data_IF_862529009301
#
_entry.id   IF_862529009301
#
_cell.length_a   1.000
_cell.length_b   1.000
_cell.length_c   1.000
_cell.angle_alpha   90.00
_cell.angle_beta   90.00
_cell.angle_gamma   90.00
#
_symmetry.space_group_name_H-M   'P 1'
#
loop_
_entity.id
_entity.type
_entity.pdbx_description
1 polymer ?
#
# COMPACT_ATOMS: atom_id res chain seq x y z
N UNK A 1 8.71 -52.42 -68.91
CA UNK A 1 10.20 -51.73 -68.09
C UNK A 1 9.85 -50.56 -67.51
N UNK A 2 9.40 -50.93 -66.66
CA UNK A 2 8.92 -50.34 -65.07
C UNK A 2 10.28 -49.84 -64.48
N UNK A 3 10.10 -48.43 -64.49
CA UNK A 3 11.26 -47.65 -63.73
C UNK A 3 10.19 -46.84 -62.04
N UNK A 4 10.73 -47.48 -61.49
CA UNK A 4 10.02 -46.31 -60.04
C UNK A 4 10.44 -45.98 -59.50
N UNK A 5 9.96 -44.32 -59.17
CA UNK A 5 10.85 -43.44 -58.08
C UNK A 5 10.57 -43.48 -57.08
N UNK A 6 11.46 -43.15 -55.77
CA UNK A 6 11.61 -43.26 -54.87
C UNK A 6 11.32 -42.35 -54.24
N UNK A 7 9.85 -42.14 -53.42
CA UNK A 7 9.33 -41.13 -52.34
C UNK A 7 10.23 -40.55 -51.66
N UNK A 8 11.29 -39.51 -51.52
CA UNK A 8 11.91 -38.80 -50.47
C UNK A 8 10.47 -38.34 -49.20
N UNK A 9 10.51 -38.92 -48.21
CA UNK A 9 9.76 -38.15 -46.97
C UNK A 9 10.83 -37.24 -46.23
N UNK A 10 10.60 -35.93 -46.31
CA UNK A 10 10.96 -34.90 -45.47
C UNK A 10 10.65 -35.34 -44.35
N UNK A 11 11.17 -34.85 -42.79
CA UNK A 11 10.61 -35.34 -40.97
C UNK A 11 10.60 -33.46 -41.27
N UNK A 12 8.79 -33.15 -40.69
CA UNK A 12 8.85 -31.83 -40.13
C UNK A 12 9.53 -32.25 -38.80
N UNK A 13 10.64 -31.14 -38.46
CA UNK A 13 11.11 -30.84 -37.35
C UNK A 13 10.03 -29.71 -36.55
N UNK A 14 8.72 -30.09 -35.81
CA UNK A 14 8.12 -29.41 -34.95
C UNK A 14 8.75 -28.72 -33.76
N UNK A 15 9.67 -27.44 -34.23
CA UNK A 15 9.79 -26.58 -33.16
C UNK A 15 9.07 -26.04 -31.69
N UNK A 16 8.42 -26.73 -30.79
CA UNK A 16 8.33 -26.27 -29.45
C UNK A 16 9.17 -25.81 -28.89
N UNK A 17 7.88 -23.97 -29.42
CA UNK A 17 8.92 -22.78 -28.13
C UNK A 17 8.12 -22.74 -26.80
N UNK A 18 9.05 -23.50 -25.63
CA UNK A 18 9.01 -23.69 -24.33
C UNK A 18 9.23 -21.65 -24.16
N UNK A 19 7.74 -21.01 -24.14
CA UNK A 19 7.53 -20.17 -23.49
C UNK A 19 7.90 -20.44 -22.00
N UNK A 20 9.15 -20.22 -21.61
CA UNK A 20 9.38 -20.07 -20.09
C UNK A 20 8.96 -18.78 -19.80
N UNK A 21 7.62 -18.38 -19.01
CA UNK A 21 7.33 -17.47 -17.83
C UNK A 21 8.10 -17.08 -17.19
N UNK A 22 8.89 -15.90 -17.32
CA UNK A 22 9.99 -15.63 -15.93
C UNK A 22 8.23 -15.28 -15.21
N UNK A 23 8.20 -16.10 -14.23
CA UNK A 23 7.67 -15.79 -13.07
C UNK A 23 8.34 -14.78 -12.13
N UNK A 24 8.33 -13.56 -12.32
CA UNK A 24 9.12 -12.73 -11.15
C UNK A 24 8.66 -13.05 -9.61
N UNK A 25 9.66 -14.01 -9.06
CA UNK A 25 9.53 -14.12 -7.55
C UNK A 25 9.69 -12.88 -6.90
N UNK A 26 8.51 -11.70 -6.79
CA UNK A 26 8.35 -10.93 -5.73
C UNK A 26 9.25 -11.35 -4.53
N UNK A 27 9.87 -10.66 -4.11
CA UNK A 27 10.77 -10.61 -2.77
C UNK A 27 9.36 -10.71 -1.59
N UNK A 28 9.29 -12.14 -1.93
CA UNK A 28 8.13 -12.33 -0.74
C UNK A 28 8.75 -11.54 0.34
N UNK A 29 7.52 -11.02 1.36
CA UNK A 29 8.19 -10.53 2.91
C UNK A 29 8.62 -10.94 3.50
N UNK A 30 9.22 -10.76 4.02
CA UNK A 30 10.35 -11.97 5.16
C UNK A 30 9.17 -12.60 6.16
N UNK A 31 8.47 -13.05 6.21
CA UNK A 31 7.76 -13.69 6.95
C UNK A 31 8.11 -14.33 8.34
N UNK A 32 9.99 -14.80 8.45
CA UNK A 32 10.44 -15.71 9.24
C UNK A 32 11.70 -14.89 9.75
N UNK A 33 11.57 -14.68 10.99
CA UNK A 33 13.31 -14.73 11.40
C UNK A 33 13.16 -13.51 12.43
N UNK A 34 11.75 -13.53 12.76
CA UNK A 34 11.22 -12.51 14.68
C UNK A 34 11.17 -13.81 15.72
N UNK A 35 11.25 -13.39 16.96
CA UNK A 35 11.04 -14.42 17.59
C UNK A 35 9.82 -14.94 17.94
N UNK A 36 9.50 -15.97 18.72
CA UNK A 36 8.28 -16.14 19.05
C UNK A 36 7.76 -15.54 20.52
N UNK A 37 6.09 -15.05 20.33
CA UNK A 37 5.36 -15.13 21.40
C UNK A 37 4.13 -15.13 20.70
N UNK A 38 3.11 -15.18 22.16
CA UNK A 38 2.05 -15.59 22.39
C UNK A 38 1.37 -14.40 22.60
N UNK A 39 0.20 -14.05 21.63
CA UNK A 39 -0.90 -13.08 22.14
C UNK A 39 -1.88 -13.38 22.76
N UNK A 40 -2.21 -12.45 23.62
CA UNK A 40 -3.51 -12.16 24.73
C UNK A 40 -4.04 -11.67 24.58
N UNK A 41 -4.45 -10.42 24.15
CA UNK A 41 -5.41 -10.10 23.14
C UNK A 41 -4.60 -8.67 22.60
N UNK A 42 -5.99 -7.87 21.65
CA UNK A 42 -6.18 -7.21 20.86
C UNK A 42 -7.21 -5.72 21.44
N UNK A 43 -6.45 -4.95 21.56
CA UNK A 43 -7.50 -3.44 22.11
C UNK A 43 -8.20 -2.95 21.51
N UNK A 44 -8.72 -2.12 21.69
CA UNK A 44 -9.46 -1.52 20.67
C UNK A 44 -9.41 -0.30 19.31
N UNK A 45 -7.94 -0.51 19.85
CA UNK A 45 -6.82 0.66 18.45
C UNK A 45 -6.19 -0.80 17.67
N UNK A 46 -6.51 -1.77 18.09
CA UNK A 46 -5.69 -2.87 17.01
C UNK A 46 -4.64 -3.02 17.22
N UNK A 47 -4.04 -2.59 18.67
CA UNK A 47 -3.18 -2.94 19.20
C UNK A 47 -3.06 -4.49 19.98
N UNK A 48 -1.95 -4.86 19.96
CA UNK A 48 -1.78 -6.40 20.27
C UNK A 48 -1.06 -6.41 21.43
N UNK A 49 -1.63 -6.89 22.30
CA UNK A 49 -0.77 -7.12 23.82
C UNK A 49 -0.39 -8.83 24.12
N UNK A 50 0.78 -9.01 24.11
CA UNK A 50 1.18 -10.31 23.94
C UNK A 50 1.29 -10.53 25.93
N UNK A 51 1.38 -11.99 25.82
CA UNK A 51 0.98 -12.81 26.94
C UNK A 51 2.31 -12.35 28.06
N UNK A 52 3.80 -11.34 27.68
CA UNK A 52 4.85 -10.65 28.05
C UNK A 52 4.65 -9.00 28.72
N UNK A 53 3.45 -8.62 28.21
CA UNK A 53 2.75 -7.53 28.47
C UNK A 53 3.28 -6.43 27.64
N UNK A 54 4.45 -6.83 26.94
CA UNK A 54 4.71 -6.06 26.20
C UNK A 54 3.51 -5.56 25.17
N UNK A 55 3.24 -4.62 24.29
CA UNK A 55 2.00 -4.69 23.61
C UNK A 55 2.91 -4.09 21.92
N UNK A 56 2.41 -4.67 21.20
CA UNK A 56 2.76 -4.30 19.34
C UNK A 56 1.81 -3.47 18.49
N UNK A 57 2.55 -3.08 17.95
CA UNK A 57 1.41 -2.65 16.76
C UNK A 57 1.86 -3.08 15.53
N UNK A 58 0.98 -3.20 14.76
CA UNK A 58 1.46 -3.52 12.64
C UNK A 58 2.10 -2.51 12.13
N UNK A 59 2.98 -2.47 11.59
CA UNK A 59 3.87 -0.97 11.19
C UNK A 59 2.87 -1.14 9.67
N UNK A 60 3.30 -0.09 9.19
CA UNK A 60 2.98 -0.23 7.78
C UNK A 60 1.19 0.06 7.43
N UNK A 61 0.54 0.10 8.52
CA UNK A 61 -1.04 -0.25 8.45
C UNK A 61 -1.92 0.85 8.93
N UNK A 62 -2.86 1.60 8.74
CA UNK A 62 -4.40 2.81 8.71
C UNK A 62 -5.06 1.57 8.98
N UNK A 63 -5.33 1.26 10.92
CA UNK A 63 -6.42 0.18 11.18
C UNK A 63 -6.85 1.40 11.60
N UNK A 64 -8.46 1.08 11.11
CA UNK A 64 -9.68 1.89 11.91
C UNK A 64 -9.47 2.00 13.04
N UNK A 65 -9.70 3.09 13.76
CA UNK A 65 -10.05 3.50 14.69
C UNK A 65 -11.12 3.88 15.31
N UNK A 66 -11.81 3.44 16.95
CA UNK A 66 -12.99 3.99 17.11
C UNK A 66 -13.41 5.70 17.49
N UNK A 67 -11.82 5.79 18.07
CA UNK A 67 -11.84 6.95 18.77
C UNK A 67 -12.00 8.32 17.47
N UNK A 68 -11.60 7.74 15.82
CA UNK A 68 -11.73 8.59 14.65
C UNK A 68 -12.80 8.77 14.20
N UNK A 69 -13.91 8.40 14.77
CA UNK A 69 -15.07 8.01 14.50
C UNK A 69 -15.87 7.30 13.19
N UNK A 70 -15.40 6.22 13.51
CA UNK A 70 -15.67 4.28 12.79
C UNK A 70 -15.96 3.53 13.74
N UNK A 71 -16.35 3.56 14.67
CA UNK A 71 -16.56 2.28 15.55
C UNK A 71 -16.87 1.03 15.52
N UNK A 72 -17.33 1.11 14.31
CA UNK A 72 -17.89 -0.16 13.29
C UNK A 72 -16.81 -1.04 12.75
N UNK A 73 -16.06 -0.06 11.83
CA UNK A 73 -15.43 -0.61 10.88
C UNK A 73 -14.38 -1.35 11.86
N UNK A 74 -13.43 -0.01 13.11
CA UNK A 74 -12.82 -0.25 14.15
C UNK A 74 -13.28 -1.65 14.63
N UNK A 75 -14.13 -2.28 14.87
CA UNK A 75 -14.84 -3.21 16.03
C UNK A 75 -14.68 -4.90 14.66
N UNK A 76 -15.06 -4.65 13.43
CA UNK A 76 -14.77 -5.54 12.33
C UNK A 76 -13.19 -5.68 12.58
N UNK A 77 -12.91 -5.00 12.23
CA UNK A 77 -11.12 -5.27 12.32
C UNK A 77 -10.47 -5.74 13.40
N UNK A 78 -10.67 -5.78 14.35
CA UNK A 78 -10.69 -6.10 15.89
C UNK A 78 -10.76 -7.48 15.98
N UNK A 79 -12.25 -7.47 15.54
CA UNK A 79 -12.56 -8.81 16.30
C UNK A 79 -11.91 -9.95 15.24
N UNK A 80 -11.18 -9.38 13.69
CA UNK A 80 -10.71 -10.54 12.86
C UNK A 80 -9.24 -10.38 13.60
N UNK A 81 -8.56 -9.27 13.94
CA UNK A 81 -7.14 -9.79 14.08
C UNK A 81 -7.31 -10.42 15.65
N UNK A 82 -8.37 -10.32 16.25
CA UNK A 82 -8.68 -11.40 17.77
C UNK A 82 -8.80 -13.28 17.64
N UNK A 83 -9.82 -12.87 16.10
CA UNK A 83 -9.99 -14.09 15.73
C UNK A 83 -8.84 -15.13 15.22
N UNK A 84 -7.91 -13.82 14.84
CA UNK A 84 -6.74 -14.58 13.92
C UNK A 84 -5.30 -15.21 14.78
N UNK A 85 -5.14 -14.25 16.40
CA UNK A 85 -4.51 -14.01 16.82
C UNK A 85 -4.27 -14.52 18.24
N UNK A 86 -5.57 -14.51 19.37
CA UNK A 86 -5.63 -14.47 20.78
C UNK A 86 -5.46 -16.21 21.01
N UNK A 87 -4.34 -16.44 21.67
CA UNK A 87 -4.35 -17.59 22.03
C UNK A 87 -3.18 -18.57 21.42
N UNK A 88 -2.74 -17.58 20.18
CA UNK A 88 -2.07 -18.28 19.38
C UNK A 88 -0.21 -17.80 19.53
N UNK A 89 0.69 -18.60 19.26
CA UNK A 89 1.65 -18.17 19.11
C UNK A 89 2.41 -17.78 17.74
N UNK A 90 2.47 -16.52 17.49
CA UNK A 90 3.09 -16.21 16.50
C UNK A 90 4.85 -15.61 16.39
N UNK A 91 5.00 -15.25 15.27
CA UNK A 91 6.43 -14.84 14.81
C UNK A 91 6.23 -13.27 14.55
N UNK A 92 6.69 -13.02 15.37
CA UNK A 92 7.03 -11.40 15.77
C UNK A 92 8.44 -10.87 15.60
N UNK A 93 8.30 -9.93 14.51
CA UNK A 93 9.51 -9.68 13.99
C UNK A 93 9.37 -8.28 14.03
N UNK A 94 10.20 -7.55 15.53
CA UNK A 94 10.67 -6.01 15.42
C UNK A 94 11.21 -5.46 14.01
N UNK A 95 10.76 -4.13 14.18
CA UNK A 95 11.22 -3.46 12.95
C UNK A 95 11.66 -2.20 13.62
N UNK A 96 11.49 -1.81 14.60
CA UNK A 96 12.83 -0.92 15.31
C UNK A 96 13.16 -0.97 15.84
N UNK A 97 14.38 -0.74 16.65
CA UNK A 97 15.58 -1.65 17.55
C UNK A 97 14.74 -0.46 19.43
N UNK A 98 13.54 0.17 18.82
CA UNK A 98 13.09 1.28 19.52
C UNK A 98 11.79 0.90 19.60
N UNK A 99 10.77 1.49 20.70
CA UNK A 99 9.33 1.36 20.71
C UNK A 99 8.85 2.27 20.32
N UNK A 100 8.03 2.80 20.40
CA UNK A 100 7.19 4.06 19.63
C UNK A 100 7.41 4.88 20.83
N UNK A 101 7.03 6.34 20.81
CA UNK A 101 6.63 7.30 22.02
C UNK A 101 5.86 7.20 23.23
N UNK A 102 4.82 6.02 22.56
CA UNK A 102 3.72 5.04 23.53
C UNK A 102 4.49 3.64 24.29
N UNK A 103 5.55 3.79 24.10
CA UNK A 103 6.43 2.11 24.40
C UNK A 103 5.67 0.90 23.41
N UNK A 104 4.96 0.93 22.40
CA UNK A 104 4.38 -0.34 21.71
C UNK A 104 5.79 -0.44 20.79
N UNK A 105 5.84 -1.61 20.08
CA UNK A 105 6.59 -2.56 19.21
C UNK A 105 6.45 -1.82 18.26
N UNK A 106 7.03 -1.70 17.20
CA UNK A 106 6.46 -1.67 15.76
C UNK A 106 6.92 -2.71 15.14
N UNK A 107 5.99 -3.81 14.72
CA UNK A 107 6.05 -4.74 14.45
C UNK A 107 5.40 -5.54 13.18
N UNK A 108 5.87 -6.43 12.21
CA UNK A 108 5.41 -7.44 11.66
C UNK A 108 4.94 -8.93 12.20
N UNK A 109 3.83 -9.41 11.90
CA UNK A 109 3.59 -10.58 12.28
C UNK A 109 3.04 -11.68 11.44
N UNK A 110 3.91 -13.34 11.68
CA UNK A 110 3.35 -14.16 10.93
C UNK A 110 2.45 -15.31 11.43
N UNK A 111 1.93 -15.96 11.19
CA UNK A 111 1.31 -17.13 11.96
C UNK A 111 2.41 -18.38 11.62
N UNK A 112 2.64 -19.01 12.98
CA UNK A 112 3.37 -20.53 13.02
C UNK A 112 2.64 -21.56 12.70
N UNK A 113 1.46 -21.82 12.69
CA UNK A 113 0.87 -22.91 11.96
C UNK A 113 0.67 -23.14 11.02
N UNK A 114 0.95 -22.00 10.42
CA UNK A 114 0.47 -21.99 8.49
C UNK A 114 1.71 -23.55 7.78
N UNK A 115 1.56 -23.84 7.23
CA UNK A 115 2.13 -25.18 6.62
C UNK A 115 3.59 -24.48 5.50
N UNK A 116 4.57 -25.31 5.49
CA UNK A 116 5.57 -24.87 5.32
C UNK A 116 5.75 -23.61 3.94
N UNK A 117 5.07 -23.35 2.88
CA UNK A 117 4.81 -22.89 1.81
C UNK A 117 5.16 -20.94 1.98
N UNK A 118 5.08 -20.59 3.09
CA UNK A 118 5.16 -18.77 3.94
C UNK A 118 3.95 -18.88 4.95
N UNK A 119 4.67 -18.46 6.11
CA UNK A 119 3.60 -17.86 7.40
C UNK A 119 2.79 -16.64 6.26
N UNK A 120 1.82 -16.78 6.84
CA UNK A 120 0.86 -15.79 6.15
C UNK A 120 1.42 -14.35 7.24
N UNK A 121 1.81 -13.10 6.72
CA UNK A 121 1.42 -12.16 7.00
C UNK A 121 0.38 -11.23 7.13
N UNK A 122 0.11 -11.26 8.93
CA UNK A 122 -0.94 -10.63 9.39
C UNK A 122 -1.14 -9.01 9.08
N UNK A 123 -0.52 -8.36 8.65
CA UNK A 123 -0.66 -7.35 7.72
C UNK A 123 -0.85 -7.10 5.99
N UNK A 124 -0.76 -8.45 5.62
CA UNK A 124 -0.95 -9.25 4.05
C UNK A 124 -2.77 -9.33 4.58
N UNK A 125 -2.80 -10.25 5.11
CA UNK A 125 -3.92 -10.90 5.68
C UNK A 125 -5.27 -9.89 5.80
N UNK A 126 -4.59 -8.76 6.43
CA UNK A 126 -5.62 -8.02 7.14
C UNK A 126 -5.84 -6.93 5.67
N UNK A 127 -5.07 -6.51 4.76
CA UNK A 127 -5.20 -5.59 3.84
C UNK A 127 -6.01 -6.21 3.05
N UNK A 128 -5.72 -7.65 2.40
CA UNK A 128 -6.35 -8.86 1.55
C UNK A 128 -8.11 -8.80 2.13
N UNK A 129 -8.59 -8.40 3.50
CA UNK A 129 -9.51 -8.75 3.81
C UNK A 129 -10.50 -7.16 3.65
N UNK A 130 -9.42 -6.52 3.29
CA UNK A 130 -9.73 -4.73 3.23
C UNK A 130 -10.58 -4.22 4.84
N UNK A 131 -9.59 -4.26 5.48
CA UNK A 131 -10.00 -4.29 6.86
C UNK A 131 -8.58 -3.14 7.55
N UNK A 132 -7.61 -3.11 6.50
CA UNK A 132 -6.96 -2.03 6.41
C UNK A 132 -6.71 -1.21 5.47
N UNK A 133 -6.08 -0.03 5.09
CA UNK A 133 -4.98 0.42 4.00
C UNK A 133 -4.07 0.67 4.62
N UNK A 134 -3.21 0.60 3.65
CA UNK A 134 -1.50 0.72 3.48
C UNK A 134 -1.29 2.58 3.98
N UNK A 135 -0.28 2.35 5.07
CA UNK A 135 0.11 3.56 5.56
C UNK A 135 1.68 3.74 5.49
N UNK A 136 2.51 4.24 4.36
CA UNK A 136 4.04 3.61 4.65
C UNK A 136 4.47 4.38 5.53
N UNK A 137 5.34 3.52 6.03
CA UNK A 137 6.51 3.74 7.23
C UNK A 137 7.05 3.49 6.53
N UNK A 138 8.66 4.16 7.25
CA UNK A 138 10.30 3.62 6.78
C UNK A 138 10.91 2.38 7.21
N UNK A 139 9.86 1.86 8.94
CA UNK A 139 10.69 0.53 9.22
C UNK A 139 9.47 -0.38 8.23
N UNK A 140 8.56 -0.40 7.89
CA UNK A 140 7.63 -1.30 7.29
C UNK A 140 7.95 -1.52 5.87
N UNK A 141 9.49 -0.45 5.12
CA UNK A 141 8.96 -0.11 3.85
C UNK A 141 9.58 -1.76 2.84
N UNK A 142 10.19 -2.75 3.59
CA UNK A 142 10.47 -3.81 2.61
C UNK A 142 9.56 -4.65 2.19
N UNK A 143 8.15 -4.26 2.46
CA UNK A 143 7.07 -5.01 2.11
C UNK A 143 5.72 -4.02 1.15
N UNK A 144 6.30 -3.43 1.25
CA UNK A 144 5.44 -2.24 0.38
C UNK A 144 4.45 -2.50 -0.74
N UNK A 145 5.72 -3.17 -1.68
CA UNK A 145 4.69 -3.54 -2.55
C UNK A 145 3.64 -4.36 -2.70
N UNK A 146 3.95 -5.75 -1.97
CA UNK A 146 2.86 -7.06 -1.54
C UNK A 146 1.75 -6.19 -0.80
N UNK A 147 2.24 -5.42 0.32
CA UNK A 147 0.79 -4.10 0.79
C UNK A 147 0.04 -3.61 -0.22
N UNK A 148 0.61 -2.77 -0.77
CA UNK A 148 0.47 -2.10 -1.89
C UNK A 148 -1.10 -2.84 -3.00
N UNK A 149 -0.67 -4.12 -3.45
CA UNK A 149 -0.93 -5.40 -3.96
C UNK A 149 -2.35 -5.57 -3.56
N UNK A 150 -1.72 -6.10 -1.94
CA UNK A 150 -3.01 -6.67 -1.57
C UNK A 150 -4.33 -5.24 -1.24
N UNK A 151 -3.87 -4.39 -0.63
CA UNK A 151 -4.94 -3.46 -0.72
C UNK A 151 -5.59 -3.12 -2.09
N UNK A 152 -4.80 -3.20 -3.00
CA UNK A 152 -5.09 -3.08 -4.78
C UNK A 152 -6.43 -3.99 -5.01
N UNK A 153 -6.42 -5.21 -4.68
CA UNK A 153 -7.30 -6.08 -4.97
C UNK A 153 -8.69 -6.00 -3.83
N UNK A 154 -8.08 -5.92 -2.86
CA UNK A 154 -9.44 -5.71 -1.49
C UNK A 154 -10.28 -4.10 -2.19
N UNK A 155 -9.49 -3.53 -2.88
CA UNK A 155 -10.38 -2.45 -3.25
C UNK A 155 -11.14 -2.16 -4.35
N UNK A 156 -10.67 -2.87 -5.52
CA UNK A 156 -10.72 -3.18 -6.92
C UNK A 156 -12.21 -4.38 -6.65
N UNK A 157 -12.06 -5.59 -5.88
CA UNK A 157 -13.05 -6.02 -5.07
C UNK A 157 -14.21 -5.30 -3.91
N UNK A 158 -14.06 -4.30 -3.40
CA UNK A 158 -15.49 -3.36 -3.20
C UNK A 158 -15.09 -4.29 -1.37
N UNK A 159 -14.03 -4.76 -1.14
CA UNK A 159 -14.06 -5.92 0.65
C UNK A 159 -14.04 -4.26 1.60
N UNK A 160 -14.42 -4.80 2.80
CA UNK A 160 -14.71 -4.36 4.06
C UNK A 160 -14.44 -2.85 3.97
N UNK A 161 -13.34 -2.19 4.13
CA UNK A 161 -13.56 -0.82 4.40
C UNK A 161 -14.03 0.32 2.95
N UNK A 162 -13.51 -0.61 1.32
CA UNK A 162 -14.25 -0.22 0.51
C UNK A 162 -15.36 0.01 0.16
N UNK A 163 -15.94 -0.63 1.04
CA UNK A 163 -17.78 -0.54 0.64
C UNK A 163 -18.01 0.88 1.15
N UNK A 164 -17.49 1.76 2.01
CA UNK A 164 -17.56 3.03 2.48
C UNK A 164 -17.00 4.36 1.91
N UNK A 165 -17.39 4.92 0.76
CA UNK A 165 -17.14 6.05 0.37
C UNK A 165 -15.94 6.95 1.39
N UNK A 166 -16.10 6.76 2.23
CA UNK A 166 -15.28 7.67 3.23
C UNK A 166 -13.71 6.90 3.25
N UNK A 167 -13.64 5.69 2.45
CA UNK A 167 -12.11 4.94 3.11
C UNK A 167 -11.58 5.15 1.79
N UNK A 168 -12.49 5.57 0.90
CA UNK A 168 -12.55 5.63 -1.29
C UNK A 168 -11.12 6.76 -1.35
N UNK A 169 -10.89 6.18 -2.17
CA UNK A 169 -9.81 7.20 -2.86
C UNK A 169 -10.64 8.39 -3.75
N UNK A 170 -10.15 10.00 -2.89
CA UNK A 170 -10.30 10.77 -3.15
C UNK A 170 -9.54 11.43 -4.09
N UNK A 171 -10.73 12.32 -5.39
CA UNK A 171 -10.11 12.81 -6.74
C UNK A 171 -9.47 14.45 -5.90
N UNK A 172 -8.04 14.50 -6.70
CA UNK A 172 -7.61 15.74 -5.90
C UNK A 172 -8.72 17.43 -6.40
N UNK A 173 -9.56 17.12 -6.89
CA UNK A 173 -10.55 18.17 -7.32
C UNK A 173 -11.48 18.13 -6.55
N UNK A 174 -12.22 17.01 -5.49
CA UNK A 174 -13.06 17.49 -4.86
C UNK A 174 -12.66 17.57 -3.70
N UNK A 175 -12.87 19.24 -3.38
CA UNK A 175 -12.30 19.72 -2.20
C UNK A 175 -12.95 20.37 -1.08
N UNK A 176 -14.10 19.80 -1.55
CA UNK A 176 -15.13 19.80 -0.07
C UNK A 176 -15.03 18.42 0.38
N UNK A 177 -15.18 17.15 -0.20
CA UNK A 177 -14.36 15.97 0.58
C UNK A 177 -13.08 16.16 1.06
N UNK A 178 -12.07 16.76 0.30
CA UNK A 178 -10.92 16.99 1.70
C UNK A 178 -10.96 17.79 2.52
N UNK A 179 -11.90 18.79 2.14
CA UNK A 179 -11.84 19.56 3.51
C UNK A 179 -12.54 18.84 4.97
N UNK A 180 -13.16 17.61 4.40
CA UNK A 180 -13.97 17.17 5.77
C UNK A 180 -12.88 16.50 6.47
N UNK A 181 -11.86 15.77 6.00
CA UNK A 181 -10.68 15.14 5.89
C UNK A 181 -9.85 15.48 6.97
N UNK A 182 -9.88 17.05 7.61
CA UNK A 182 -8.91 17.30 8.00
C UNK A 182 -8.13 16.55 9.24
N UNK A 183 -6.62 16.24 9.53
CA UNK A 183 -6.35 15.54 10.69
C UNK A 183 -6.59 13.78 10.44
N UNK A 184 -7.26 13.28 9.36
CA UNK A 184 -7.26 12.14 9.04
C UNK A 184 -7.12 11.63 7.60
N UNK A 185 -6.15 10.19 7.82
CA UNK A 185 -5.94 10.01 6.97
C UNK A 185 -6.41 9.87 5.49
N UNK A 186 -6.03 9.74 4.16
CA UNK A 186 -6.56 10.20 3.08
C UNK A 186 -5.89 9.24 1.92
N UNK A 187 -6.49 8.81 1.03
CA UNK A 187 -5.75 8.56 0.07
C UNK A 187 -6.41 9.13 -1.50
N UNK A 188 -5.62 10.11 -1.80
CA UNK A 188 -5.70 11.58 -2.81
C UNK A 188 -4.98 11.35 -4.17
N UNK A 189 -5.97 11.06 -5.21
CA UNK A 189 -5.60 10.99 -6.43
C UNK A 189 -6.13 12.41 -7.24
N UNK A 190 -4.85 12.44 -8.36
CA UNK A 190 -5.02 13.47 -9.40
C UNK A 190 -3.58 13.40 -10.43
N UNK A 191 -3.72 14.60 -11.46
CA UNK A 191 -2.80 15.12 -12.26
C UNK A 191 -1.89 16.07 -11.09
N UNK A 192 -0.77 15.51 -11.65
CA UNK A 192 0.23 16.95 -10.66
C UNK A 192 0.13 18.42 -12.08
N UNK A 193 -0.49 19.71 -12.01
CA UNK A 193 -0.09 20.60 -12.56
C UNK A 193 0.65 21.16 -12.29
N UNK A 194 1.58 21.26 -11.68
CA UNK A 194 2.79 22.31 -11.05
C UNK A 194 3.72 21.05 -10.11
N UNK A 195 4.73 21.63 -10.20
CA UNK A 195 6.44 21.39 -9.45
C UNK A 195 6.85 22.57 -9.25
N UNK A 196 6.24 23.24 -7.55
CA UNK A 196 7.48 23.94 -7.36
C UNK A 196 8.56 23.54 -6.39
N UNK A 197 9.75 23.96 -6.37
CA UNK A 197 10.96 23.82 -5.44
C UNK A 197 11.14 25.08 -4.96
N UNK A 198 11.04 25.12 -3.68
CA UNK A 198 11.93 26.21 -3.03
C UNK A 198 12.91 25.98 -1.92
N UNK A 199 13.14 26.78 -1.06
CA UNK A 199 14.43 26.53 -0.04
C UNK A 199 14.47 25.17 0.64
N UNK A 200 12.95 24.69 1.59
CA UNK A 200 12.66 23.86 2.30
C UNK A 200 11.39 22.60 1.78
N UNK A 201 10.73 23.24 0.96
CA UNK A 201 10.12 22.29 0.46
C UNK A 201 9.83 21.93 -1.09
N UNK A 202 9.60 20.71 -1.48
CA UNK A 202 8.68 20.81 -2.82
C UNK A 202 7.56 20.66 -2.76
N UNK A 203 6.90 21.49 -3.47
CA UNK A 203 5.58 21.47 -3.78
C UNK A 203 4.36 20.53 -5.05
N UNK A 204 3.38 19.35 -4.89
CA UNK A 204 3.03 19.08 -6.11
C UNK A 204 1.87 19.70 -5.96
N UNK A 205 1.35 20.86 -6.97
CA UNK A 205 0.33 21.38 -6.70
C UNK A 205 -0.84 20.78 -7.72
N UNK A 206 -2.13 20.08 -7.43
CA UNK A 206 -3.02 19.70 -8.21
C UNK A 206 -4.02 20.75 -8.95
N UNK A 207 -3.97 21.74 -8.66
CA UNK A 207 -4.99 22.81 -9.35
C UNK A 207 -4.36 23.85 -9.06
N UNK A 208 -5.20 25.08 -9.05
CA UNK A 208 -4.71 26.88 -9.25
C UNK A 208 -4.33 27.06 -7.38
N UNK A 209 -4.41 27.87 -7.45
CA UNK A 209 -4.26 28.50 -5.50
C UNK A 209 -5.34 28.17 -4.50
N UNK A 210 -5.29 27.46 -3.89
CA UNK A 210 -6.26 27.05 -3.06
C UNK A 210 -6.86 25.56 -2.85
N UNK A 211 -6.31 25.04 -3.96
CA UNK A 211 -6.05 23.56 -4.47
C UNK A 211 -5.51 22.72 -3.32
N UNK A 212 -5.93 21.21 -3.56
CA UNK A 212 -5.18 20.18 -2.99
C UNK A 212 -3.53 19.98 -3.37
N UNK A 213 -2.38 20.37 -2.38
CA UNK A 213 -1.08 20.19 -2.61
C UNK A 213 -0.48 19.21 -1.77
N UNK A 214 0.56 18.08 -2.26
CA UNK A 214 1.55 17.30 -1.67
C UNK A 214 2.59 18.25 -1.61
N UNK A 215 3.12 18.21 -0.24
CA UNK A 215 4.71 18.98 0.61
C UNK A 215 5.47 18.05 0.64
N UNK A 216 6.50 17.82 -0.24
CA UNK A 216 7.64 17.05 0.30
C UNK A 216 9.09 18.12 1.22
N UNK A 217 9.28 17.50 2.18
CA UNK A 217 10.28 18.09 2.97
C UNK A 217 11.84 18.06 2.21
N UNK A 218 12.40 19.11 1.78
CA UNK A 218 13.57 19.39 1.09
C UNK A 218 14.67 18.46 1.40
N UNK A 219 14.80 18.32 3.01
CA UNK A 219 15.86 17.41 3.53
C UNK A 219 15.44 15.69 3.20
N UNK A 220 13.84 15.54 2.44
CA UNK A 220 14.21 14.09 2.41
C UNK A 220 14.15 13.88 0.99
N UNK A 221 14.51 14.75 -0.14
CA UNK A 221 14.47 14.76 -1.47
C UNK A 221 15.49 13.73 -1.78
N UNK A 222 16.40 13.52 -1.11
CA UNK A 222 17.76 12.53 -1.71
C UNK A 222 16.81 11.01 -1.42
N UNK A 223 16.01 10.65 -0.76
CA UNK A 223 15.51 9.45 -0.65
C UNK A 223 14.41 9.07 -1.50
N UNK A 224 13.60 9.93 -1.99
CA UNK A 224 13.30 10.00 -3.27
C UNK A 224 13.59 9.53 -4.28
N UNK A 225 14.71 9.99 -4.69
CA UNK A 225 15.81 10.10 -5.67
C UNK A 225 16.41 8.80 -5.45
N UNK A 226 16.62 8.09 -4.42
CA UNK A 226 17.02 6.61 -3.86
C UNK A 226 16.13 5.91 -4.58
N UNK A 227 14.84 5.80 -4.34
CA UNK A 227 13.76 5.19 -4.81
C UNK A 227 13.61 5.57 -5.94
N UNK A 228 14.15 5.91 -7.15
CA UNK A 228 14.38 6.31 -8.42
C UNK A 228 12.49 7.37 -8.60
N UNK A 229 12.06 7.91 -7.74
CA UNK A 229 11.23 9.16 -7.66
C UNK A 229 11.70 10.59 -7.91
N UNK A 230 11.54 11.00 -9.43
CA UNK A 230 12.76 11.76 -9.48
C UNK A 230 10.98 12.96 -9.25
N UNK A 231 11.26 14.19 -8.22
CA UNK A 231 9.90 14.63 -7.86
C UNK A 231 9.25 15.88 -8.87
N UNK A 232 10.62 16.78 -9.78
CA UNK A 232 10.39 17.35 -10.85
C UNK A 232 10.06 16.74 -12.01
N UNK A 233 10.06 15.66 -12.37
CA UNK A 233 9.37 14.89 -13.34
C UNK A 233 7.89 14.10 -13.55
N UNK A 234 7.37 15.02 -11.78
CA UNK A 234 5.69 14.37 -11.82
C UNK A 234 5.13 15.28 -12.46
N UNK A 235 5.48 16.74 -12.87
CA UNK A 235 4.37 17.44 -13.94
C UNK A 235 4.13 16.88 -14.91
N UNK A 236 2.66 16.78 -15.18
CA UNK A 236 2.02 16.23 -15.75
C UNK A 236 1.30 14.34 -15.44
N UNK A 237 2.04 14.42 -14.67
CA UNK A 237 2.04 12.76 -14.09
C UNK A 237 0.45 12.67 -13.48
N UNK A 238 -0.18 11.81 -13.72
CA UNK A 238 -1.71 11.25 -12.63
C UNK A 238 -0.56 10.54 -11.30
N UNK A 239 -0.97 11.18 -10.26
CA UNK A 239 -0.46 10.16 -9.01
C UNK A 239 -1.01 10.03 -8.07
N UNK A 240 -1.33 8.81 -7.13
CA UNK A 240 -1.52 8.75 -6.01
C UNK A 240 -1.18 9.16 -4.68
N UNK A 241 -1.75 9.81 -3.60
CA UNK A 241 -0.62 9.76 -2.61
C UNK A 241 -1.44 9.93 -1.25
N UNK A 242 -0.91 9.15 -0.38
CA UNK A 242 -1.32 9.04 0.73
C UNK A 242 -0.96 9.20 1.77
N UNK A 243 -1.97 9.93 2.91
CA UNK A 243 -1.00 10.34 4.05
C UNK A 243 -1.95 11.25 4.87
N UNK A 244 -1.99 11.83 5.97
CA UNK A 244 -2.81 12.59 6.73
C UNK A 244 -3.23 14.05 6.48
N UNK A 245 -4.52 14.16 6.36
CA UNK A 245 -4.39 15.81 5.29
C UNK A 245 -4.22 17.01 6.74
N UNK A 246 -4.04 17.93 6.45
CA UNK A 246 -3.53 19.31 7.17
C UNK A 246 -4.26 20.68 6.30
N UNK A 247 -5.54 21.11 7.14
CA UNK A 247 -6.12 22.38 6.13
C UNK A 247 -5.91 23.49 7.01
N UNK A 248 -4.94 23.74 8.17
CA UNK A 248 -4.17 24.67 8.65
C UNK A 248 -4.06 25.87 8.10
N UNK A 249 -2.90 25.77 6.74
CA UNK A 249 -2.69 26.60 5.89
C UNK A 249 -2.80 26.23 4.24
N UNK A 250 -4.08 25.68 4.03
CA UNK A 250 -4.63 25.13 2.81
C UNK A 250 -4.65 23.70 2.98
N UNK A 251 -5.58 23.24 2.04
CA UNK A 251 -5.49 21.73 1.58
C UNK A 251 -4.25 21.35 1.39
N UNK A 252 -3.59 20.32 2.12
CA UNK A 252 -2.00 19.73 1.70
C UNK A 252 -2.44 18.30 2.67
N UNK A 253 -0.91 17.63 2.12
CA UNK A 253 -0.80 16.51 2.57
C UNK A 253 0.59 16.65 2.71
N UNK A 254 1.46 16.32 3.91
CA UNK A 254 2.91 16.13 4.13
C UNK A 254 3.36 14.59 4.01
N UNK A 255 4.31 14.66 2.55
CA UNK A 255 4.98 13.73 2.38
C UNK A 255 6.26 13.29 2.84
N UNK A 256 6.41 12.06 3.52
CA UNK A 256 7.59 12.29 4.24
C UNK A 256 8.03 11.06 3.66
N UNK A 257 8.06 9.78 2.81
CA UNK A 257 8.79 8.46 2.33
C UNK A 257 7.88 8.50 0.84
N UNK A 258 8.81 7.96 0.16
CA UNK A 258 8.26 8.02 -1.73
C UNK A 258 7.25 6.80 -1.44
N UNK A 259 7.21 5.77 -0.75
CA UNK A 259 6.51 4.93 -0.73
C UNK A 259 4.89 5.30 -0.55
N UNK A 260 4.75 6.70 0.13
CA UNK A 260 3.53 7.24 0.11
C UNK A 260 2.90 8.07 -1.27
N UNK A 261 3.50 8.20 -2.52
CA UNK A 261 3.62 8.78 -3.64
C UNK A 261 3.57 7.10 -4.95
N UNK A 262 2.69 7.44 -5.49
CA UNK A 262 2.15 6.13 -6.18
C UNK A 262 2.00 6.67 -7.99
N UNK A 263 3.09 6.66 -8.64
CA UNK A 263 2.90 6.93 -10.29
C UNK A 263 1.68 5.89 -10.90
N UNK A 264 0.63 6.16 -11.18
CA UNK A 264 -0.15 5.82 -12.07
C UNK A 264 0.07 5.40 -13.80
N UNK A 265 0.32 4.49 -13.92
CA UNK A 265 0.79 4.44 -15.42
C UNK A 265 -0.85 5.13 -16.13
N UNK A 266 -1.61 5.71 -17.21
CA UNK A 266 -1.95 6.75 -17.87
C UNK A 266 -2.87 5.56 -18.47
N UNK A 267 -4.00 5.04 -17.97
CA UNK A 267 -4.47 4.10 -18.65
C UNK A 267 -5.02 4.89 -20.02
N UNK A 268 -4.40 3.18 -20.90
CA UNK A 268 -4.68 2.97 -22.30
C UNK A 268 -6.30 2.93 -22.94
N UNK A 269 -7.15 4.30 -22.40
CA UNK A 269 -8.32 4.51 -22.44
C UNK A 269 -8.84 6.00 -22.70
N UNK A 270 -8.34 6.64 -23.28
CA UNK A 270 -8.89 7.63 -23.42
C UNK A 270 -8.87 8.00 -25.66
N UNK A 271 -9.56 6.77 -25.87
CA UNK A 271 -10.16 6.82 -27.47
C UNK A 271 -10.84 8.33 -27.97
N UNK A 272 -9.77 9.12 -28.72
CA UNK A 272 -10.42 10.64 -29.41
C UNK A 272 -11.93 10.22 -29.86
N UNK A 273 -12.94 10.94 -29.76
CA UNK A 273 -13.80 11.26 -29.91
C UNK A 273 -13.54 11.86 -31.15
N UNK A 274 -13.37 11.87 -32.01
CA UNK A 274 -13.21 12.35 -33.37
C UNK A 274 -14.34 13.32 -33.85
N UNK A 275 -14.22 14.59 -33.86
CA UNK A 275 -15.25 15.73 -34.10
C UNK A 275 -16.10 15.05 -35.78
N UNK A 276 -17.48 14.36 -35.48
CA UNK A 276 -17.68 14.59 -36.73
C UNK A 276 -17.95 15.96 -37.75
N UNK A 277 -18.07 15.95 -38.39
CA UNK A 277 -18.66 16.75 -39.41
C UNK A 277 -20.12 17.46 -39.21
#
# INVERSE_FOLDING_TARGET
MNRRAPHLMAPLLAAALLLAGLTRAGAACPAAGGERAIVASVTERGEITLADGRVARLAGLDIPDASRGDPESAAKARAWLSSQLVGREVDLRALAARTDRWGRLLADMSLTDQSEAAPASISLALLSAGLARVRPEIEARNCETERLAAEDTARADGLGLWTDPYYGVVEATDLDDLRQRDGQFAIVEGVVLRVGAGRDRTWLDFGRRGSFTAVVVTRQAKAFERAGLVLSALAGARIRVRGAMDNRFGLRMTISEPEQIEQLSQGAGASEAKPGK
#
